data_IF_676028085688
#
_entry.id   IF_676028085688
#
_cell.length_a   1.000
_cell.length_b   1.000
_cell.length_c   1.000
_cell.angle_alpha   90.00
_cell.angle_beta   90.00
_cell.angle_gamma   90.00
#
_symmetry.space_group_name_H-M   'P 1'
#
loop_
_entity.id
_entity.type
_entity.pdbx_description
1 polymer ?
#
# COMPACT_ATOMS: atom_id res chain seq x y z
N UNK A 1 -1.79 0.71 -1.81
CA UNK A 1 -0.91 1.21 -0.52
C UNK A 1 -0.98 1.68 0.14
N UNK A 2 -0.91 1.32 1.70
CA UNK A 2 -1.58 2.14 2.70
C UNK A 2 0.02 2.57 3.85
N UNK A 3 -0.21 3.46 4.21
CA UNK A 3 1.26 4.20 4.92
C UNK A 3 0.48 4.17 6.41
N UNK A 4 1.36 3.59 7.42
CA UNK A 4 1.19 3.77 8.52
C UNK A 4 1.85 4.99 9.15
N UNK A 5 1.08 5.90 9.86
CA UNK A 5 1.31 6.79 10.40
C UNK A 5 2.20 6.67 12.08
N UNK A 6 1.77 5.41 12.81
CA UNK A 6 2.20 4.98 13.64
C UNK A 6 3.88 3.97 13.42
N UNK A 7 4.16 3.12 12.44
CA UNK A 7 5.40 3.05 12.66
C UNK A 7 5.89 3.25 11.12
N UNK A 8 5.54 4.27 10.39
CA UNK A 8 6.17 4.70 9.27
C UNK A 8 6.57 4.13 7.89
N UNK A 9 5.84 2.88 8.19
CA UNK A 9 6.30 1.65 6.77
C UNK A 9 5.34 1.56 6.03
N UNK A 10 5.45 1.03 4.77
CA UNK A 10 4.20 0.86 3.64
C UNK A 10 4.17 -0.49 4.13
N UNK A 11 2.39 -0.74 3.37
CA UNK A 11 2.05 -2.24 2.99
C UNK A 11 1.47 -1.89 1.89
N UNK A 12 1.77 -3.54 0.95
CA UNK A 12 0.79 -3.47 -0.47
C UNK A 12 0.18 -5.00 -0.38
N UNK A 13 -0.58 -5.20 -1.01
CA UNK A 13 -1.58 -5.86 -1.15
C UNK A 13 -2.74 -5.74 -2.17
N UNK A 14 -3.30 -6.60 -2.72
CA UNK A 14 -4.52 -6.85 -3.84
C UNK A 14 -5.98 -7.07 -2.93
N UNK A 15 -6.76 -6.40 -3.62
CA UNK A 15 -8.31 -7.03 -3.23
C UNK A 15 -9.10 -6.85 -4.82
N UNK A 16 -10.41 -7.58 -4.28
CA UNK A 16 -11.42 -7.24 -5.52
C UNK A 16 -12.24 -6.14 -5.01
N UNK A 17 -12.75 -5.78 -3.83
CA UNK A 17 -13.34 -4.49 -3.50
C UNK A 17 -12.16 -3.27 -2.62
N UNK A 18 -11.92 -2.24 -3.26
CA UNK A 18 -11.17 -1.51 -2.35
C UNK A 18 -11.63 -0.76 -1.58
N UNK A 19 -12.97 -0.77 -1.42
CA UNK A 19 -14.02 0.07 -0.21
C UNK A 19 -14.01 -0.77 0.69
N UNK A 20 -14.56 -2.21 0.49
CA UNK A 20 -14.14 -2.55 1.66
C UNK A 20 -13.42 -3.37 2.77
N UNK A 21 -11.94 -3.17 1.41
CA UNK A 21 -10.46 -3.42 2.25
C UNK A 21 -10.18 -2.42 2.97
N UNK A 22 -10.14 -1.29 2.39
CA UNK A 22 -9.74 -0.34 2.89
C UNK A 22 -10.04 0.61 4.43
N UNK A 23 -11.81 -0.21 4.37
CA UNK A 23 -12.33 -0.18 5.81
C UNK A 23 -12.11 -1.13 6.44
N UNK A 24 -11.62 -1.90 6.39
CA UNK A 24 -11.28 -3.71 6.96
C UNK A 24 -9.96 -2.94 8.25
N UNK A 25 -8.60 -2.31 6.85
CA UNK A 25 -7.63 -1.96 7.75
C UNK A 25 -7.51 -1.04 8.65
N UNK A 26 -8.87 0.35 7.90
CA UNK A 26 -8.72 1.22 8.96
C UNK A 26 -9.32 1.16 10.14
N UNK A 27 -10.30 -0.10 10.27
CA UNK A 27 -10.97 -0.37 11.44
C UNK A 27 -10.33 -1.37 12.27
N UNK A 28 -9.02 -1.94 11.90
CA UNK A 28 -8.18 -2.84 12.54
C UNK A 28 -9.00 -4.44 12.48
N UNK A 29 -9.35 -4.60 11.13
CA UNK A 29 -9.73 -6.04 10.54
C UNK A 29 -8.91 -6.81 9.63
N UNK A 30 -7.84 -6.01 9.74
CA UNK A 30 -6.51 -7.24 9.11
C UNK A 30 -5.49 -7.22 10.17
N UNK A 31 -5.29 -8.60 10.31
CA UNK A 31 -4.15 -9.17 11.06
C UNK A 31 -2.86 -8.60 10.23
N UNK A 32 -2.48 -8.13 9.80
CA UNK A 32 -0.97 -7.10 9.41
C UNK A 32 -1.02 -6.25 9.36
N UNK A 33 -1.84 -5.66 9.42
CA UNK A 33 -1.77 -4.11 9.63
C UNK A 33 -2.94 -3.31 11.05
N UNK A 34 -3.55 -4.56 11.79
CA UNK A 34 -4.41 -4.11 13.11
C UNK A 34 -3.40 -3.27 13.96
N UNK A 35 -2.04 -3.26 14.24
CA UNK A 35 -1.22 -2.86 15.21
C UNK A 35 -0.22 -1.67 14.93
N UNK A 36 -0.74 -1.22 13.52
CA UNK A 36 0.02 -0.07 12.55
C UNK A 36 -0.81 0.71 11.83
N UNK A 37 -2.39 0.87 13.28
CA UNK A 37 -2.63 1.70 12.52
C UNK A 37 -2.09 3.18 13.61
N UNK A 38 -2.89 4.13 13.09
CA UNK A 38 -3.67 4.36 12.00
C UNK A 38 -3.08 4.45 10.56
N UNK A 39 -3.61 4.46 9.45
CA UNK A 39 -3.11 3.90 8.30
C UNK A 39 -3.97 5.27 7.25
N UNK A 40 -3.43 5.60 6.34
CA UNK A 40 -3.33 6.09 5.00
C UNK A 40 -3.67 5.63 3.94
N UNK A 41 -4.74 5.52 2.58
CA UNK A 41 -4.83 4.78 1.88
C UNK A 41 -3.68 6.39 1.09
N UNK A 42 -2.58 5.62 0.29
CA UNK A 42 -1.89 6.91 -0.52
C UNK A 42 -1.12 6.78 -1.94
N UNK A 43 -2.02 5.45 -2.39
CA UNK A 43 -1.87 4.81 -4.04
C UNK A 43 -2.42 3.60 -4.17
N UNK A 44 -2.95 3.50 -4.81
CA UNK A 44 -4.15 2.55 -5.79
C UNK A 44 -3.85 2.40 -7.32
N UNK A 45 -4.06 1.52 -7.83
CA UNK A 45 -4.24 0.67 -9.25
C UNK A 45 -5.20 -0.29 -9.22
N UNK A 46 -6.27 0.09 -10.41
CA UNK A 46 -7.09 -0.87 -10.92
C UNK A 46 -7.03 -1.73 -11.57
N UNK A 47 -7.65 -2.45 -12.29
CA UNK A 47 -7.26 -3.56 -13.08
C UNK A 47 -8.72 -4.24 -13.88
N UNK A 48 -8.83 -4.76 -14.80
CA UNK A 48 -9.57 -5.02 -15.76
C UNK A 48 -9.76 -6.71 -15.65
N UNK A 49 -8.56 -7.14 -15.52
CA UNK A 49 -7.98 -8.77 -15.32
C UNK A 49 -7.24 -8.97 -14.11
N UNK A 50 -7.70 -9.99 -13.36
CA UNK A 50 -6.92 -10.34 -12.01
C UNK A 50 -5.74 -10.90 -11.95
N UNK A 51 -5.41 -11.86 -13.06
CA UNK A 51 -4.07 -12.15 -13.43
C UNK A 51 -3.12 -11.20 -13.20
N UNK A 52 -3.65 -9.67 -13.88
CA UNK A 52 -2.37 -8.72 -14.06
C UNK A 52 -2.39 -7.87 -12.93
N UNK A 53 -3.42 -8.00 -12.11
CA UNK A 53 -3.29 -7.21 -10.72
C UNK A 53 -2.63 -7.78 -10.09
N UNK A 54 -2.63 -9.57 -9.51
CA UNK A 54 -1.64 -9.84 -8.83
C UNK A 54 0.04 -10.18 -9.18
N UNK A 55 -0.27 -10.12 -10.90
CA UNK A 55 1.48 -9.98 -11.78
C UNK A 55 1.96 -8.46 -11.05
N UNK A 56 1.59 -7.71 -11.00
CA UNK A 56 1.92 -5.96 -10.33
C UNK A 56 1.94 -5.82 -9.33
N UNK A 57 0.64 -7.24 -8.07
CA UNK A 57 0.98 -7.16 -6.45
C UNK A 57 2.40 -7.96 -6.02
N UNK A 58 3.06 -9.03 -6.79
CA UNK A 58 4.17 -9.70 -6.76
C UNK A 58 5.18 -8.77 -7.52
N UNK A 59 5.18 -8.63 -8.32
CA UNK A 59 6.59 -6.90 -8.55
C UNK A 59 6.79 -5.95 -8.01
N UNK A 60 5.48 -5.63 -7.29
CA UNK A 60 5.64 -4.50 -6.40
C UNK A 60 6.09 -4.94 -4.76
N UNK A 61 5.81 -6.14 -4.20
CA UNK A 61 6.45 -6.90 -3.63
C UNK A 61 7.75 -6.88 -3.87
N UNK A 62 8.53 -7.02 -4.53
CA UNK A 62 10.00 -7.10 -5.27
C UNK A 62 10.72 -5.75 -4.67
N UNK A 63 11.77 -6.10 -5.13
CA UNK A 63 12.72 -4.97 -4.23
C UNK A 63 12.74 -3.84 -6.05
N UNK A 64 12.56 -4.45 -6.80
CA UNK A 64 12.62 -3.48 -7.71
C UNK A 64 11.31 -2.66 -8.33
N UNK A 65 10.44 -3.78 -7.87
CA UNK A 65 8.84 -2.54 -8.23
C UNK A 65 9.14 -1.62 -7.51
N UNK A 66 9.16 -2.30 -6.24
CA UNK A 66 9.00 -1.53 -4.84
C UNK A 66 9.72 0.14 -5.32
N UNK A 67 11.09 -0.13 -5.81
CA UNK A 67 11.52 1.01 -5.70
C UNK A 67 11.38 1.87 -6.49
N UNK A 68 10.69 1.47 -8.39
CA UNK A 68 9.66 2.07 -9.19
C UNK A 68 9.16 3.07 -8.42
N UNK A 69 8.03 1.95 -8.12
CA UNK A 69 6.99 3.06 -7.36
C UNK A 69 7.08 3.85 -6.13
N UNK A 70 8.58 3.71 -5.50
CA UNK A 70 8.69 4.85 -4.42
C UNK A 70 9.52 6.28 -5.26
N UNK A 71 9.80 6.31 -6.36
CA UNK A 71 9.81 6.85 -7.24
C UNK A 71 8.59 7.87 -7.61
N UNK A 72 7.73 7.23 -8.63
CA UNK A 72 6.81 7.95 -8.73
C UNK A 72 5.86 8.18 -7.83
N UNK A 73 6.25 7.92 -6.15
CA UNK A 73 5.32 8.32 -5.28
C UNK A 73 6.38 9.51 -4.56
N UNK A 74 7.59 10.06 -4.59
CA UNK A 74 8.59 10.80 -3.95
C UNK A 74 8.00 11.96 -3.23
N UNK A 75 7.18 12.46 -4.15
CA UNK A 75 6.45 13.66 -3.38
C UNK A 75 5.79 13.46 -2.47
N UNK A 76 4.59 12.26 -2.53
CA UNK A 76 3.75 12.38 -1.44
C UNK A 76 4.52 11.21 -0.19
N UNK A 77 4.97 10.80 -0.04
CA UNK A 77 6.45 10.01 0.23
C UNK A 77 7.30 11.10 1.19
N UNK A 78 8.06 12.03 0.74
CA UNK A 78 8.49 13.42 1.55
C UNK A 78 7.26 13.99 1.94
N UNK A 79 6.37 14.37 1.82
CA UNK A 79 5.63 14.85 2.92
C UNK A 79 5.01 14.04 3.81
N UNK A 80 4.62 12.30 3.55
CA UNK A 80 4.56 12.08 5.38
C UNK A 80 6.01 11.43 5.91
N UNK A 81 7.39 11.90 5.73
CA UNK A 81 8.40 12.00 5.78
C UNK A 81 8.72 10.32 6.01
N UNK A 82 8.57 9.52 4.95
CA UNK A 82 9.06 8.66 4.83
C UNK A 82 10.77 8.56 5.14
N UNK A 83 11.15 7.44 5.48
CA UNK A 83 13.04 7.66 5.50
C UNK A 83 13.40 7.23 4.48
N UNK A 84 12.35 5.81 3.98
CA UNK A 84 13.79 5.28 3.16
C UNK A 84 13.02 5.16 1.72
N UNK A 85 13.37 6.66 1.27
CA UNK A 85 13.08 7.23 -0.50
C UNK A 85 13.96 6.42 -1.01
#
# INVERSE_FOLDING_TARGET
>A
MLFSLNDRKLYIGYTENLRVRSKEHFTGKVHATKDRLPLVLIHYEAFTNMKDAKSREKLLKSGFGRSQLKKALQNRLSQLNYKHL
#
